data_IF_267532550105
#
_entry.id   IF_267532550105
#
_cell.length_a   1.000
_cell.length_b   1.000
_cell.length_c   1.000
_cell.angle_alpha   90.00
_cell.angle_beta   90.00
_cell.angle_gamma   90.00
#
_symmetry.space_group_name_H-M   'P 1'
#
loop_
_entity.id
_entity.type
_entity.pdbx_description
1 polymer ?
#
# COMPACT_ATOMS: atom_id res chain seq x y z
N UNK A 1 -2.35 -21.53 7.70
CA UNK A 1 -2.76 -21.08 6.28
C UNK A 1 -2.70 -19.22 6.76
N UNK A 2 -2.17 -18.79 5.57
CA UNK A 2 -2.60 -17.20 6.39
C UNK A 2 -3.80 -16.65 5.13
N UNK A 3 -4.89 -16.37 5.89
CA UNK A 3 -5.92 -15.69 5.56
C UNK A 3 -5.43 -14.21 5.00
N UNK A 4 -5.87 -14.02 3.50
CA UNK A 4 -5.92 -13.19 2.52
C UNK A 4 -5.77 -11.45 3.33
N UNK A 5 -6.36 -11.59 4.56
CA UNK A 5 -6.30 -10.60 5.11
C UNK A 5 -4.88 -10.34 5.99
N UNK A 6 -4.40 -11.59 6.24
CA UNK A 6 -3.14 -11.05 7.10
C UNK A 6 -2.13 -10.12 6.04
N UNK A 7 -2.01 -10.09 4.89
CA UNK A 7 -1.01 -9.41 4.21
C UNK A 7 -1.22 -8.24 4.35
N UNK A 8 -2.44 -7.45 4.71
CA UNK A 8 -3.24 -6.07 4.73
C UNK A 8 -2.09 -5.50 5.80
N UNK A 9 -2.47 -6.20 7.17
CA UNK A 9 -1.91 -5.76 8.28
C UNK A 9 -0.35 -6.36 8.27
N UNK A 10 -0.14 -6.70 7.79
CA UNK A 10 1.73 -7.25 7.85
C UNK A 10 2.04 -5.92 6.93
N UNK A 11 1.55 -5.49 5.76
CA UNK A 11 1.52 -4.70 4.86
C UNK A 11 1.94 -2.76 5.63
N UNK A 12 0.79 -3.02 6.50
CA UNK A 12 0.38 -1.89 7.04
C UNK A 12 1.76 -1.39 8.51
N UNK A 13 2.12 -2.75 8.46
CA UNK A 13 3.40 -2.74 9.68
C UNK A 13 4.36 -2.33 9.27
N UNK A 14 4.89 -2.80 8.12
CA UNK A 14 5.92 -2.73 7.19
C UNK A 14 6.08 -1.12 7.03
N UNK A 15 5.04 -0.47 6.33
CA UNK A 15 4.96 1.23 6.71
C UNK A 15 5.53 2.03 7.92
N UNK A 16 5.01 1.30 8.76
CA UNK A 16 5.10 1.75 10.01
C UNK A 16 6.52 1.96 10.77
N UNK A 17 7.37 1.03 10.59
CA UNK A 17 7.94 0.49 11.09
C UNK A 17 9.64 0.03 10.34
N UNK A 18 9.42 -0.31 8.77
CA UNK A 18 10.68 -0.28 8.28
C UNK A 18 11.25 1.22 7.18
N UNK A 19 12.47 0.84 7.32
CA UNK A 19 13.11 2.41 6.40
C UNK A 19 12.80 2.09 4.97
N UNK A 20 12.79 3.04 4.47
CA UNK A 20 12.68 2.93 3.08
C UNK A 20 13.12 1.70 1.99
N UNK A 21 14.45 1.71 2.27
CA UNK A 21 14.27 0.61 1.19
C UNK A 21 14.19 -0.81 1.63
N UNK A 22 13.77 -1.00 3.01
CA UNK A 22 13.21 -2.43 3.34
C UNK A 22 11.91 -2.43 3.36
N UNK A 23 10.87 -1.16 3.48
CA UNK A 23 9.84 -0.94 3.07
C UNK A 23 9.00 -1.69 1.41
N UNK A 24 10.16 -1.13 0.43
CA UNK A 24 9.50 -1.11 -0.74
C UNK A 24 9.85 -2.56 -0.89
N UNK A 25 11.42 -3.37 -0.48
CA UNK A 25 11.50 -4.56 -0.41
C UNK A 25 10.61 -5.24 0.00
N UNK A 26 10.14 -5.45 1.00
CA UNK A 26 9.40 -6.36 1.54
C UNK A 26 7.92 -6.10 1.03
N UNK A 27 7.44 -4.71 0.78
CA UNK A 27 6.00 -4.81 0.33
C UNK A 27 5.94 -5.64 -0.59
N UNK A 28 7.07 -5.94 -1.66
CA UNK A 28 6.31 -5.92 -2.99
C UNK A 28 6.81 -7.56 -2.78
N UNK A 29 7.65 -8.28 -1.82
CA UNK A 29 7.20 -9.66 -1.84
C UNK A 29 6.68 -9.95 -0.95
N UNK A 30 5.78 -9.58 -0.23
CA UNK A 30 4.55 -9.61 -0.05
C UNK A 30 3.25 -9.44 -0.91
N UNK A 31 3.40 -8.92 -1.50
CA UNK A 31 1.92 -8.63 -2.61
C UNK A 31 2.52 -9.60 -3.58
N UNK A 32 3.61 -10.26 -3.90
CA UNK A 32 3.58 -10.84 -5.18
C UNK A 32 3.57 -12.60 -4.49
N UNK A 33 3.69 -12.76 -3.11
CA UNK A 33 3.47 -14.10 -2.34
C UNK A 33 1.73 -14.56 -1.90
N UNK A 34 1.56 -12.53 -2.01
CA UNK A 34 -0.05 -12.93 -1.77
C UNK A 34 -1.20 -13.25 -2.65
N UNK A 35 -0.58 -13.39 -3.70
CA UNK A 35 -1.22 -13.61 -4.78
C UNK A 35 -2.69 -13.08 -5.44
N UNK A 36 -2.95 -11.99 -4.45
CA UNK A 36 -3.93 -11.07 -4.95
C UNK A 36 -4.62 -10.50 -5.52
N UNK A 37 -5.44 -10.41 -6.57
CA UNK A 37 -5.48 -9.83 -7.85
C UNK A 37 -6.65 -8.99 -7.63
N UNK A 38 -7.50 -8.29 -6.39
CA UNK A 38 -7.83 -7.54 -6.21
C UNK A 38 -7.68 -6.29 -5.03
N UNK A 39 -7.13 -5.22 -5.14
CA UNK A 39 -7.15 -4.21 -3.87
C UNK A 39 -7.57 -3.41 -3.57
N UNK A 40 -8.73 -3.18 -3.69
CA UNK A 40 -10.16 -2.14 -3.33
C UNK A 40 -10.34 -2.14 -1.69
N UNK A 41 -9.80 -2.93 -1.34
CA UNK A 41 -10.03 -3.32 0.22
C UNK A 41 -8.59 -2.77 0.83
N UNK A 42 -7.64 -2.73 -0.01
CA UNK A 42 -7.06 -2.35 0.90
C UNK A 42 -6.31 -0.68 0.61
N UNK A 43 -6.98 -0.55 -0.47
CA UNK A 43 -6.66 1.49 -0.30
C UNK A 43 -8.16 1.63 0.47
N UNK A 44 -9.00 1.01 0.84
CA UNK A 44 -10.06 2.00 1.74
C UNK A 44 -9.22 1.61 3.11
N UNK A 45 -8.45 0.43 3.89
CA UNK A 45 -7.87 0.29 4.87
C UNK A 45 -7.09 1.09 5.11
N UNK A 46 -6.17 1.63 3.97
CA UNK A 46 -5.00 2.12 4.12
C UNK A 46 -5.61 3.65 4.33
N UNK A 47 -6.63 3.91 3.94
CA UNK A 47 -7.40 5.14 4.05
C UNK A 47 -7.94 5.09 5.99
N UNK A 48 -8.38 4.49 6.04
CA UNK A 48 -8.81 4.17 7.44
C UNK A 48 -8.10 4.23 8.77
N UNK A 49 -6.24 3.86 7.96
CA UNK A 49 -5.26 4.14 8.96
C UNK A 49 -4.44 4.41 8.64
N UNK A 50 -4.56 5.74 8.13
CA UNK A 50 -3.37 6.22 7.91
C UNK A 50 -3.13 7.55 8.65
N UNK A 51 -3.84 7.51 9.64
CA UNK A 51 -3.19 8.27 10.86
C UNK A 51 -2.11 7.67 11.31
N UNK A 52 -1.81 6.34 11.51
CA UNK A 52 -1.13 5.63 11.86
C UNK A 52 0.05 5.37 10.97
N UNK A 53 0.24 5.34 10.07
CA UNK A 53 1.61 5.21 9.11
C UNK A 53 2.03 6.28 8.18
N UNK A 54 0.69 7.37 7.96
CA UNK A 54 1.20 8.62 7.07
C UNK A 54 1.53 9.86 8.17
N UNK A 55 1.78 9.34 9.62
CA UNK A 55 1.62 10.44 10.44
C UNK A 55 2.39 11.58 9.31
N UNK A 56 2.10 13.15 9.83
CA UNK A 56 3.01 13.94 8.79
C UNK A 56 2.75 14.17 7.92
N UNK A 57 2.16 13.55 6.99
CA UNK A 57 2.28 13.85 5.48
C UNK A 57 1.18 13.21 5.24
N UNK A 58 -0.36 13.24 5.87
CA UNK A 58 -1.83 12.68 5.79
C UNK A 58 -1.98 13.22 4.74
N UNK A 59 -2.53 14.47 3.71
CA UNK A 59 -2.41 15.23 3.02
C UNK A 59 -2.33 14.82 1.57
N UNK A 60 -0.97 14.52 2.11
CA UNK A 60 -0.20 13.74 0.40
C UNK A 60 -0.33 12.62 0.42
N UNK A 61 -0.57 11.54 1.37
CA UNK A 61 -1.00 10.28 1.35
C UNK A 61 -2.70 10.08 0.89
N UNK A 62 -3.56 11.15 1.13
CA UNK A 62 -5.01 10.92 0.97
C UNK A 62 -4.83 11.25 -0.48
N UNK A 63 -4.11 12.17 -1.25
CA UNK A 63 -4.30 12.68 -2.77
C UNK A 63 -3.67 11.46 -3.63
N UNK A 64 -2.96 10.90 -3.19
CA UNK A 64 -2.11 9.49 -3.89
C UNK A 64 -2.76 8.35 -3.68
N UNK A 65 -3.49 8.18 -2.51
CA UNK A 65 -4.98 7.08 -2.20
C UNK A 65 -5.82 7.39 -3.49
N UNK A 66 -6.07 8.50 -3.02
CA UNK A 66 -7.37 8.72 -4.16
C UNK A 66 -6.98 8.53 -5.78
N UNK A 67 -5.70 9.24 -6.30
CA UNK A 67 -5.32 9.18 -7.73
C UNK A 67 -5.09 7.49 -7.99
N UNK A 68 -4.71 6.10 -7.10
CA UNK A 68 -4.39 5.10 -7.39
C UNK A 68 -5.76 4.46 -7.56
N UNK A 69 -6.41 4.77 -6.35
CA UNK A 69 -7.69 4.09 -6.32
C UNK A 69 -8.68 4.26 -7.78
N UNK A 70 -8.22 5.57 -8.53
CA UNK A 70 -9.03 6.01 -9.69
C UNK A 70 -8.71 4.96 -10.57
N UNK A 71 -7.01 5.08 -10.57
CA UNK A 71 -6.12 4.37 -11.83
C UNK A 71 -6.98 2.70 -11.82
N UNK A 72 -6.76 2.34 -10.54
CA UNK A 72 -7.00 0.60 -10.22
C UNK A 72 -8.72 0.10 -11.27
N UNK A 73 -9.33 1.08 -11.21
CA UNK A 73 -10.63 0.51 -11.51
C UNK A 73 -10.35 0.28 -13.38
N UNK A 74 -8.93 0.97 -13.86
CA UNK A 74 -9.33 1.05 -14.96
C UNK A 74 -7.53 0.32 -15.67
N UNK A 75 -6.75 -0.03 -15.15
CA UNK A 75 -5.58 -0.76 -15.47
C UNK A 75 -5.42 -1.74 -15.10
N UNK A 76 -4.89 -2.31 -16.92
CA UNK A 76 -5.03 -3.70 -16.77
C UNK A 76 -4.16 -4.67 -15.89
N UNK A 77 -2.79 -4.31 -15.42
CA UNK A 77 -2.27 -5.20 -14.35
C UNK A 77 -2.18 -4.08 -12.59
N UNK A 78 -3.33 -4.66 -12.07
CA UNK A 78 -3.58 -4.12 -10.82
C UNK A 78 -2.16 -4.35 -9.57
N UNK A 79 -1.27 -4.87 -10.25
CA UNK A 79 -0.21 -5.20 -8.97
C UNK A 79 0.97 -4.18 -9.47
N UNK A 80 0.95 -4.01 -10.89
CA UNK A 80 1.79 -2.59 -11.08
C UNK A 80 1.22 -1.07 -10.67
N UNK A 81 0.17 -0.80 -10.88
CA UNK A 81 -0.70 0.26 -10.11
C UNK A 81 -0.79 -0.21 -8.87
N UNK A 82 -0.73 -0.69 -7.87
CA UNK A 82 -0.62 -0.75 -6.16
C UNK A 82 0.90 -1.05 -5.59
N UNK A 83 1.66 -1.44 -6.67
CA UNK A 83 3.51 -1.20 -6.50
C UNK A 83 3.98 0.18 -6.78
N UNK A 84 2.92 1.06 -7.30
CA UNK A 84 3.59 2.74 -8.01
C UNK A 84 2.96 2.90 -6.65
N UNK A 85 2.13 3.15 -6.53
CA UNK A 85 1.53 4.00 -4.95
C UNK A 85 1.65 3.49 -3.92
N UNK A 86 2.40 2.65 -3.72
CA UNK A 86 3.80 2.20 -2.59
C UNK A 86 4.94 3.33 -2.89
N UNK A 87 5.53 3.09 -4.00
CA UNK A 87 6.40 3.96 -4.13
C UNK A 87 6.44 5.15 -3.85
N UNK A 88 5.29 6.13 -4.73
CA UNK A 88 5.48 7.37 -4.15
C UNK A 88 4.91 7.77 -2.57
N UNK A 89 3.87 6.29 -1.83
CA UNK A 89 3.82 6.48 -0.61
C UNK A 89 4.68 6.45 0.45
N UNK A 90 5.98 5.64 0.01
CA UNK A 90 7.26 5.10 0.87
C UNK A 90 7.77 6.59 0.55
N UNK A 91 8.00 7.19 -0.78
CA UNK A 91 8.89 7.93 -1.26
C UNK A 91 8.28 9.36 -0.68
N UNK A 92 7.05 9.78 -0.22
CA UNK A 92 6.56 10.54 0.79
C UNK A 92 6.72 10.40 2.44
N UNK A 93 6.67 9.47 3.31
CA UNK A 93 6.60 9.04 4.60
C UNK A 93 7.88 8.96 4.98
N UNK A 94 9.02 8.69 4.00
CA UNK A 94 10.46 7.79 4.15
C UNK A 94 11.26 8.43 3.91
#
# INVERSE_FOLDING_TARGET
>A
MIAQNDYKLSLLEILKTQDKKNSFKNIRQLIADSKVTDFSDLFRLMFDTIDDWGKGHIAECILLLSQYQQSDAVVVDKEINIMAMFTEVIGVIK
#
